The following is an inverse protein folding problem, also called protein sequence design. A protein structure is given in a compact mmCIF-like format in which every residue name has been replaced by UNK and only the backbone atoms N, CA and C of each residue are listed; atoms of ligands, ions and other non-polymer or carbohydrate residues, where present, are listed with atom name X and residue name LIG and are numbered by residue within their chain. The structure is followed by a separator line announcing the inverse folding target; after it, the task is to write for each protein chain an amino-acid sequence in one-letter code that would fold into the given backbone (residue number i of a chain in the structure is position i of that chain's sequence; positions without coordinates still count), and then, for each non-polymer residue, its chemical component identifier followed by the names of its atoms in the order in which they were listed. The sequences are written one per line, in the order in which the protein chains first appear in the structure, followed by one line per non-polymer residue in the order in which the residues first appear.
data_IF_248405055796
#
_entry.id   IF_248405055796
#
_cell.length_a   1.000
_cell.length_b   1.000
_cell.length_c   1.000
_cell.angle_alpha   90.00
_cell.angle_beta   90.00
_cell.angle_gamma   90.00
#
_symmetry.space_group_name_H-M   'P 1'
#
loop_
_entity.id
_entity.type
_entity.pdbx_description
1 polymer ?
#
# COMPACT_ATOMS: atom_id res chain seq x y z
N UNK A 1 -11.64 -22.52 -3.46
CA UNK A 1 -12.73 -21.26 -4.07
C UNK A 1 -12.46 -20.93 -4.36
N UNK A 2 -13.14 -19.84 -5.45
CA UNK A 2 -12.75 -18.78 -6.25
C UNK A 2 -12.28 -17.42 -4.76
N UNK A 3 -10.98 -16.67 -5.41
CA UNK A 3 -10.52 -15.65 -4.80
C UNK A 3 -11.60 -14.64 -4.87
N UNK A 4 -12.30 -13.89 -4.20
CA UNK A 4 -13.16 -12.63 -4.07
C UNK A 4 -12.29 -11.95 -3.70
N UNK A 5 -12.79 -10.48 -4.63
CA UNK A 5 -12.62 -9.27 -3.57
C UNK A 5 -13.19 -7.91 -3.52
N UNK A 6 -13.18 -7.57 -2.77
CA UNK A 6 -13.78 -6.63 -1.99
C UNK A 6 -13.29 -4.94 -1.94
N UNK A 7 -13.82 -3.53 -2.09
CA UNK A 7 -13.30 -2.56 -1.86
C UNK A 7 -12.72 -2.41 -0.44
N UNK A 8 -11.35 -1.86 -0.36
CA UNK A 8 -11.14 -1.46 0.86
C UNK A 8 -10.60 -0.21 1.68
N UNK A 9 -11.74 0.83 1.48
CA UNK A 9 -11.56 1.97 2.07
C UNK A 9 -11.11 2.09 3.35
N UNK A 10 -10.75 1.24 4.26
CA UNK A 10 -10.34 1.70 5.19
C UNK A 10 -8.44 1.46 4.88
N UNK A 11 -8.11 0.68 4.26
CA UNK A 11 -6.74 0.64 3.78
C UNK A 11 -6.25 1.84 2.99
N UNK A 12 -7.66 2.42 2.02
CA UNK A 12 -7.32 3.32 1.00
C UNK A 12 -7.03 4.92 2.20
N UNK A 13 -7.71 4.94 3.18
CA UNK A 13 -7.99 6.08 3.72
C UNK A 13 -6.24 6.14 4.78
N UNK A 14 -5.86 4.96 5.09
CA UNK A 14 -4.92 4.70 6.04
C UNK A 14 -3.26 4.77 5.02
N UNK A 15 -3.76 4.45 3.38
CA UNK A 15 -2.55 4.72 2.65
C UNK A 15 -2.44 6.41 2.18
N UNK A 16 -3.36 7.01 2.19
CA UNK A 16 -3.89 8.20 1.64
C UNK A 16 -2.78 8.72 2.85
N UNK A 17 -3.13 8.71 3.80
CA UNK A 17 -2.75 9.49 5.25
C UNK A 17 -0.87 9.36 5.11
N UNK A 18 -0.97 7.84 4.97
CA UNK A 18 0.67 7.55 5.09
C UNK A 18 1.74 8.39 3.86
N UNK A 19 1.12 8.45 2.63
CA UNK A 19 1.48 9.53 1.81
C UNK A 19 1.73 10.42 2.02
N UNK A 20 0.49 10.89 2.65
CA UNK A 20 1.12 12.25 2.72
C UNK A 20 1.94 12.74 3.86
N UNK A 21 1.42 11.97 5.04
CA UNK A 21 2.38 11.99 6.47
C UNK A 21 4.09 12.02 5.93
N UNK A 22 4.34 11.28 4.91
CA UNK A 22 5.72 10.51 4.71
C UNK A 22 6.26 11.17 3.12
N UNK A 23 5.38 11.93 2.82
CA UNK A 23 6.01 13.16 1.65
C UNK A 23 6.03 12.29 0.42
N UNK A 24 5.36 11.27 0.17
CA UNK A 24 5.72 10.17 -1.42
C UNK A 24 4.61 11.12 -2.58
N UNK A 25 5.70 12.19 -2.33
CA UNK A 25 4.82 12.96 -3.61
C UNK A 25 5.06 12.53 -5.32
N UNK A 26 6.11 11.45 -5.17
CA UNK A 26 5.41 10.16 -6.60
C UNK A 26 4.66 9.04 -6.87
N UNK A 27 3.57 9.48 -5.45
CA UNK A 27 2.37 8.49 -5.31
C UNK A 27 1.43 9.46 -5.34
N UNK A 28 0.90 8.76 -6.67
CA UNK A 28 -0.09 9.73 -7.07
C UNK A 28 -1.76 8.98 -6.68
N UNK A 29 -2.65 9.42 -5.56
CA UNK A 29 -3.63 8.48 -4.57
C UNK A 29 -4.68 8.40 -5.75
N UNK A 30 -4.96 9.22 -6.76
CA UNK A 30 -6.24 8.83 -7.27
C UNK A 30 -5.89 7.42 -8.36
N UNK A 31 -4.89 7.20 -8.04
CA UNK A 31 -4.92 6.08 -9.35
C UNK A 31 -3.62 5.06 -8.50
N UNK A 32 -4.04 5.03 -6.98
CA UNK A 32 -4.09 3.79 -6.07
C UNK A 32 -4.97 3.68 -5.77
N UNK A 33 -5.56 1.97 -5.96
CA UNK A 33 -6.41 1.16 -5.35
C UNK A 33 -6.57 0.68 -4.19
N UNK A 34 -7.08 0.11 -3.49
CA UNK A 34 -7.30 -0.75 -2.14
C UNK A 34 -8.01 -1.56 -2.62
N UNK A 35 -7.73 -2.84 -2.30
CA UNK A 35 -8.81 -4.36 -2.01
C UNK A 35 -8.68 -5.05 -0.61
N UNK A 36 -9.70 -5.80 -0.63
CA UNK A 36 -9.45 -6.91 0.15
C UNK A 36 -9.96 -8.28 -0.27
N UNK A 37 -9.32 -9.19 -0.39
CA UNK A 37 -9.30 -10.74 -0.76
C UNK A 37 -9.61 -11.71 0.35
N UNK A 38 -10.16 -12.28 -0.39
CA UNK A 38 -10.94 -13.81 0.39
C UNK A 38 -10.72 -15.30 -0.20
N UNK A 39 -10.49 -15.95 0.50
CA UNK A 39 -10.09 -17.30 -0.24
C UNK A 39 -8.74 -17.25 -0.38
N UNK A 40 -7.88 -16.57 0.21
CA UNK A 40 -6.46 -16.49 -0.57
C UNK A 40 -5.88 -18.01 -0.03
N UNK A 41 -5.14 -19.21 -0.78
CA UNK A 41 -4.19 -20.11 0.19
C UNK A 41 -3.00 -19.80 0.42
N UNK A 42 -2.62 -18.54 0.26
CA UNK A 42 -1.04 -17.96 1.09
C UNK A 42 -1.12 -18.40 1.93
N UNK A 43 -0.29 -18.35 3.14
CA UNK A 43 -0.39 -18.88 4.54
C UNK A 43 0.70 -17.98 5.07
N UNK A 44 1.72 -17.13 4.47
CA UNK A 44 2.18 -16.04 4.72
C UNK A 44 2.30 -14.86 4.21
N UNK A 45 1.36 -14.64 3.04
CA UNK A 45 1.13 -13.43 2.17
C UNK A 45 0.53 -12.20 3.16
N UNK A 46 0.91 -11.11 4.15
CA UNK A 46 -0.31 -10.54 4.89
C UNK A 46 -1.12 -9.39 3.39
N UNK A 47 0.15 -8.81 2.54
CA UNK A 47 -0.65 -8.03 1.18
C UNK A 47 0.14 -8.44 0.20
N UNK A 48 -0.33 -7.60 -0.80
CA UNK A 48 0.43 -7.28 -2.01
C UNK A 48 0.20 -5.89 -2.79
N UNK A 49 1.36 -5.25 -3.95
CA UNK A 49 0.68 -4.32 -4.65
C UNK A 49 1.28 -5.19 -6.09
N UNK A 50 -0.21 -4.52 -6.76
CA UNK A 50 -0.22 -5.02 -8.29
C UNK A 50 0.55 -3.61 -9.04
N UNK A 51 1.51 -3.58 -9.77
CA UNK A 51 1.26 -2.48 -10.76
C UNK A 51 0.41 -3.23 -12.24
N UNK A 52 -0.11 -1.73 -12.63
CA UNK A 52 -0.90 -2.12 -13.86
C UNK A 52 0.49 -1.99 -14.90
N UNK A 53 0.60 -3.23 -15.80
CA UNK A 53 1.65 -3.19 -16.52
C UNK A 53 1.75 -2.23 -17.75
N UNK A 54 2.43 -2.00 -18.13
CA UNK A 54 2.93 -0.92 -19.54
C UNK A 54 1.55 -1.62 -20.34
N UNK A 55 1.71 -2.47 -21.34
CA UNK A 55 1.33 -3.20 -22.57
C UNK A 55 0.02 -3.18 -22.35
N UNK A 56 -0.85 -3.32 -20.90
CA UNK A 56 -2.15 -2.85 -20.65
C UNK A 56 -2.40 -1.06 -20.53
N UNK A 57 -1.63 -0.46 -19.78
CA UNK A 57 -1.41 1.14 -19.98
C UNK A 57 -1.92 1.42 -21.87
N UNK A 58 -0.69 1.19 -22.61
CA UNK A 58 -0.77 0.96 -23.97
C UNK A 58 -1.99 0.78 -24.53
N UNK A 59 -2.46 -0.31 -24.14
CA UNK A 59 -3.49 -1.14 -25.06
C UNK A 59 -4.80 -0.38 -24.73
N UNK A 60 -5.26 -0.14 -23.48
CA UNK A 60 -6.63 0.02 -23.22
C UNK A 60 -6.41 1.73 -22.84
N UNK A 61 -5.45 2.38 -22.85
CA UNK A 61 -5.48 3.97 -22.79
C UNK A 61 -5.64 4.70 -21.52
N UNK A 62 -4.96 3.75 -20.31
CA UNK A 62 -5.49 3.42 -19.21
C UNK A 62 -4.09 4.41 -18.57
N UNK A 63 -3.66 5.33 -17.60
CA UNK A 63 -2.78 5.59 -16.81
C UNK A 63 -2.14 4.64 -16.25
N UNK A 64 -0.74 4.58 -15.79
CA UNK A 64 0.04 3.77 -14.84
C UNK A 64 -1.07 3.69 -13.38
N UNK A 65 -1.36 2.58 -12.89
CA UNK A 65 -1.88 2.11 -11.57
C UNK A 65 -1.63 1.55 -10.96
N UNK A 66 -2.13 1.46 -9.72
CA UNK A 66 -1.77 0.05 -8.57
C UNK A 66 -2.82 -0.17 -7.36
N UNK A 67 -2.43 -1.32 -7.50
CA UNK A 67 -3.43 -2.43 -6.30
C UNK A 67 -2.90 -2.24 -5.25
N UNK A 68 -3.31 -1.86 -4.36
CA UNK A 68 -3.17 -2.62 -3.03
C UNK A 68 -3.66 -3.80 -2.25
N UNK A 69 -3.33 -4.87 -2.59
CA UNK A 69 -4.12 -5.83 -2.07
C UNK A 69 -3.95 -6.22 -0.49
N UNK A 70 -4.95 -6.25 0.45
CA UNK A 70 -4.82 -6.70 1.89
C UNK A 70 -5.84 -8.46 1.83
N UNK A 71 -4.93 -9.27 2.49
CA UNK A 71 -5.62 -10.61 2.61
C UNK A 71 -5.72 -10.65 3.70
N UNK A 72 -7.57 -11.00 3.48
CA UNK A 72 -8.44 -10.44 4.89
C UNK A 72 -7.71 -11.23 5.93
N UNK A 73 -7.61 -13.15 5.35
CA UNK A 73 -7.78 -13.91 6.47
C UNK A 73 -6.48 -13.62 7.57
N UNK A 74 -5.11 -12.80 7.50
CA UNK A 74 -4.27 -12.58 7.81
C UNK A 74 -3.98 -10.82 8.28
N UNK A 75 -4.57 -10.16 7.39
CA UNK A 75 -4.85 -8.62 7.73
C UNK A 75 -5.47 -8.25 8.83
N UNK A 76 -6.76 -8.57 8.23
CA UNK A 76 -7.80 -8.10 9.22
C UNK A 76 -7.85 -7.98 10.75
N UNK A 77 -7.04 -9.06 11.27
CA UNK A 77 -6.66 -9.65 12.60
C UNK A 77 -5.34 -8.69 13.24
N UNK A 78 -4.45 -7.83 12.25
CA UNK A 78 -3.48 -7.44 12.83
C UNK A 78 -3.95 -6.04 13.41
N UNK A 79 -2.93 -5.56 14.61
CA UNK A 79 -3.22 -4.34 15.23
C UNK A 79 -3.16 -3.28 13.95
N UNK A 80 -3.57 -2.10 14.71
CA UNK A 80 -3.43 -1.14 13.85
C UNK A 80 -1.97 -0.15 13.10
N UNK A 81 -0.91 -0.71 13.99
CA UNK A 81 0.41 -0.30 14.29
C UNK A 81 1.20 -1.56 13.10
N UNK A 82 0.69 -2.92 12.93
CA UNK A 82 1.07 -3.31 11.93
C UNK A 82 0.42 -3.46 10.77
N UNK A 83 -0.90 -3.05 11.03
CA UNK A 83 -1.38 -2.37 9.45
C UNK A 83 -0.73 -1.68 8.56
N UNK A 84 -0.80 -0.46 9.63
CA UNK A 84 0.84 1.00 9.23
C UNK A 84 1.49 0.66 8.59
N UNK A 85 2.63 -0.54 8.55
CA UNK A 85 3.71 -0.88 8.72
C UNK A 85 3.76 -1.75 7.24
N UNK A 86 2.34 -2.47 6.76
CA UNK A 86 2.09 -3.29 5.85
C UNK A 86 2.01 -2.37 5.01
N UNK A 87 0.85 -1.46 5.34
CA UNK A 87 0.93 -0.51 4.00
C UNK A 87 2.08 0.39 3.37
N UNK A 88 2.89 0.80 4.39
CA UNK A 88 4.17 1.21 3.75
C UNK A 88 4.66 0.70 3.11
N UNK A 89 5.14 -0.80 4.12
CA UNK A 89 5.25 -1.73 2.71
C UNK A 89 5.26 -1.76 1.40
N UNK A 90 4.05 -1.97 1.14
CA UNK A 90 3.48 -2.07 -0.06
C UNK A 90 3.68 -0.49 -0.92
N UNK A 91 3.67 0.57 -0.40
CA UNK A 91 4.01 1.58 -0.56
C UNK A 91 4.91 1.76 -1.36
N UNK A 92 6.34 1.62 -0.47
CA UNK A 92 7.43 1.71 -1.48
C UNK A 92 7.96 0.36 -2.03
N UNK A 93 7.08 -0.38 -2.74
CA UNK A 93 6.96 -0.86 -3.90
C UNK A 93 6.26 0.03 -4.90
N UNK A 94 6.07 1.15 -4.57
CA UNK A 94 5.99 1.85 -5.66
C UNK A 94 7.13 2.15 -6.26
N UNK A 95 7.45 2.40 -7.31
CA UNK A 95 8.65 3.48 -7.91
C UNK A 95 8.59 4.48 -8.07
N UNK A 96 9.53 5.88 -7.74
CA UNK A 96 9.43 7.32 -7.71
C UNK A 96 8.92 7.76 -9.48
N UNK A 97 8.94 6.90 -10.60
CA UNK A 97 8.69 7.41 -11.58
C UNK A 97 7.22 7.02 -11.89
N UNK A 98 6.58 6.11 -11.33
CA UNK A 98 5.20 5.68 -10.97
C UNK A 98 4.41 5.36 -12.38
N UNK A 99 5.57 4.40 -13.29
CA UNK A 99 5.14 3.91 -14.12
C UNK A 99 4.19 2.50 -14.52
N UNK A 100 4.12 2.13 -13.74
CA UNK A 100 2.69 1.06 -13.42
C UNK A 100 3.63 -0.18 -13.11
N UNK A 101 5.20 -0.36 -13.03
CA UNK A 101 5.94 -1.22 -12.64
C UNK A 101 5.94 -1.47 -11.22
N UNK A 102 6.63 -2.27 -10.53
CA UNK A 102 7.27 -1.91 -8.80
C UNK A 102 8.62 -2.67 -8.88
N UNK A 103 8.91 -1.62 -7.49
CA UNK A 103 10.21 -2.16 -6.76
C UNK A 103 10.72 -3.93 -6.26
N UNK A 104 11.50 -4.23 -6.77
CA UNK A 104 11.56 -5.80 -6.01
C UNK A 104 11.95 -5.34 -4.67
N UNK A 105 11.58 -6.33 -3.61
CA UNK A 105 11.84 -6.72 -2.57
C UNK A 105 13.43 -6.81 -2.08
N UNK A 106 14.22 -7.40 -2.96
CA UNK A 106 15.69 -7.41 -2.55
C UNK A 106 16.47 -5.75 -2.66
N UNK A 107 16.91 -5.04 -1.85
CA UNK A 107 17.84 -4.44 -1.41
C UNK A 107 17.00 -2.71 -0.98
N UNK A 108 16.08 -2.89 -1.40
CA UNK A 108 15.46 -1.93 -1.33
C UNK A 108 14.21 -1.37 0.32
N UNK A 109 13.81 -2.54 0.17
CA UNK A 109 12.85 -2.75 1.75
C UNK A 109 12.77 -3.35 2.41
N UNK A 110 13.53 -3.10 3.80
CA UNK A 110 13.79 -3.91 4.69
C UNK A 110 12.86 -3.25 5.97
N UNK A 111 12.90 -4.27 6.94
CA UNK A 111 12.05 -3.93 8.15
C UNK A 111 12.05 -2.68 8.64
N UNK A 112 13.46 -2.67 8.82
CA UNK A 112 14.29 -1.08 9.67
C UNK A 112 13.79 0.56 9.06
N UNK A 113 13.92 0.42 7.33
CA UNK A 113 12.99 1.02 6.90
C UNK A 113 12.11 1.86 7.55
N UNK A 114 10.50 0.51 7.21
CA UNK A 114 9.69 0.44 7.56
C UNK A 114 9.35 0.66 9.03
N UNK A 115 10.15 0.61 9.98
CA UNK A 115 10.30 0.67 11.66
C UNK A 115 10.33 2.25 11.43
N UNK A 116 11.30 2.62 11.03
CA UNK A 116 11.56 4.06 10.75
C UNK A 116 10.52 4.78 10.33
N UNK A 117 10.13 4.73 9.64
CA UNK A 117 8.79 5.52 8.53
C UNK A 117 7.50 5.21 9.56
N UNK A 118 7.22 4.05 10.09
CA UNK A 118 6.22 4.07 10.70
C UNK A 118 6.14 4.93 12.15
N UNK A 119 7.42 5.25 12.57
CA UNK A 119 7.74 5.78 13.85
C UNK A 119 7.72 7.45 13.46
N UNK A 120 7.90 7.95 11.98
CA UNK A 120 7.63 9.10 11.69
C UNK A 120 6.42 9.19 11.69
N UNK A 121 5.43 8.38 11.10
CA UNK A 121 4.17 8.19 10.63
C UNK A 121 3.18 8.89 11.86
N UNK A 122 3.35 7.73 13.24
CA UNK A 122 3.05 8.15 14.53
C UNK A 122 3.46 9.61 15.17
N UNK A 123 4.51 9.97 14.63
CA UNK A 123 4.65 11.30 15.37
C UNK A 123 3.81 12.51 14.45
N UNK A 124 3.84 12.86 12.96
CA UNK A 124 3.10 13.01 12.46
C UNK A 124 1.70 13.28 12.61
N UNK A 125 0.78 11.96 13.10
CA UNK A 125 -0.32 11.92 13.90
C UNK A 125 -0.45 12.27 14.92
N UNK A 126 0.46 12.40 16.30
CA UNK A 126 0.48 13.43 17.24
C UNK A 126 0.69 14.63 17.01
N UNK A 127 1.44 15.23 16.19
CA UNK A 127 1.51 16.72 15.90
C UNK A 127 -0.19 16.95 15.11
N UNK A 128 -0.65 16.50 14.22
CA UNK A 128 -1.99 16.78 13.17
C UNK A 128 -3.13 16.93 14.33
N UNK A 129 -3.11 16.89 16.02
CA UNK A 129 -3.84 16.82 16.44
C UNK A 129 -3.80 17.96 17.70
N UNK A 130 -3.02 18.70 17.03
CA UNK A 130 -2.83 19.93 17.90
C UNK A 130 -2.78 21.38 17.08
N UNK A 131 -3.73 21.18 15.71
CA UNK A 131 -4.11 21.82 15.82
C UNK A 131 -5.45 22.71 16.07
N UNK A 132 -5.37 24.06 16.50
CA UNK A 132 -6.99 24.47 17.04
C UNK A 132 -8.11 24.68 16.01
#
# INVERSE_FOLDING_TARGET
MPIEYMEAPDVKKLADEIVEALGFYHVVPQFVYCVRSKGSASKRTIARIHGFGRIWQETLHFPASYVIEVISERYDGLSEEEKGRVIIHELLHIPAGFAGGFRPHKGYIDRETVDEMYRAFKEYRKGGKTSF
#
